data_IF_609101329319
#
_entry.id   IF_609101329319
#
_cell.length_a   1.000
_cell.length_b   1.000
_cell.length_c   1.000
_cell.angle_alpha   90.00
_cell.angle_beta   90.00
_cell.angle_gamma   90.00
#
_symmetry.space_group_name_H-M   'P 1'
#
loop_
_entity.id
_entity.type
_entity.pdbx_description
1 polymer ?
#
# COMPACT_ATOMS: atom_id res chain seq x y z
N UNK A 1 -1.02 6.64 12.63
CA UNK A 1 -0.49 6.83 13.02
C UNK A 1 0.73 5.43 13.41
N UNK A 2 0.10 5.10 14.43
CA UNK A 2 0.94 3.90 15.13
C UNK A 2 0.05 2.22 14.80
N UNK A 3 -1.06 2.52 14.28
CA UNK A 3 -1.98 1.50 13.14
C UNK A 3 -1.51 1.17 12.57
N UNK A 4 -1.14 2.12 11.93
CA UNK A 4 -0.77 2.10 10.45
C UNK A 4 0.57 1.55 10.60
N UNK A 5 1.47 1.93 11.15
CA UNK A 5 3.03 1.39 11.60
C UNK A 5 3.10 0.05 11.83
N UNK A 6 2.49 -0.32 12.82
CA UNK A 6 1.77 -1.91 12.90
C UNK A 6 1.53 -2.92 12.28
N UNK A 7 0.45 -2.82 11.24
CA UNK A 7 -0.06 -2.87 10.22
C UNK A 7 1.58 -3.57 9.45
N UNK A 8 2.00 -2.47 8.61
CA UNK A 8 2.99 -2.21 7.73
C UNK A 8 4.36 -3.31 8.30
N UNK A 9 4.47 -2.82 9.55
CA UNK A 9 5.63 -3.51 10.58
C UNK A 9 5.34 -5.32 10.41
N UNK A 10 3.95 -5.60 10.51
CA UNK A 10 3.60 -6.83 11.21
C UNK A 10 3.78 -7.34 9.37
N UNK A 11 3.48 -7.09 8.39
CA UNK A 11 3.47 -7.41 6.97
C UNK A 11 5.01 -7.68 6.65
N UNK A 12 5.85 -6.90 6.81
CA UNK A 12 6.94 -6.77 6.76
C UNK A 12 7.70 -7.94 7.15
N UNK A 13 7.33 -8.13 8.91
CA UNK A 13 7.77 -9.74 9.15
C UNK A 13 7.50 -10.72 8.50
N UNK A 14 6.44 -10.74 8.02
CA UNK A 14 5.29 -12.00 7.42
C UNK A 14 6.45 -12.14 6.11
N UNK A 15 6.86 -11.07 5.86
CA UNK A 15 7.27 -11.48 4.15
C UNK A 15 8.39 -12.13 4.20
N UNK A 16 9.46 -11.06 5.45
CA UNK A 16 10.59 -11.63 6.01
C UNK A 16 10.85 -13.37 6.51
N UNK A 17 9.88 -13.80 7.13
CA UNK A 17 9.50 -15.10 7.44
C UNK A 17 9.51 -15.62 6.21
N UNK A 18 8.38 -15.30 4.90
CA UNK A 18 8.06 -16.38 4.21
C UNK A 18 9.61 -16.29 3.55
N UNK A 19 10.13 -15.02 3.42
CA UNK A 19 11.47 -15.46 2.67
C UNK A 19 12.48 -16.11 2.75
N UNK A 20 12.74 -16.28 4.24
CA UNK A 20 13.75 -17.47 5.07
C UNK A 20 13.48 -19.01 4.82
N UNK A 21 12.10 -18.96 4.36
CA UNK A 21 11.42 -20.49 4.38
C UNK A 21 11.46 -20.54 2.29
N UNK A 22 11.49 -22.43 2.74
CA UNK A 22 11.15 -23.29 1.15
C UNK A 22 10.25 -22.47 0.30
N UNK A 23 9.18 -21.53 0.85
CA UNK A 23 8.45 -20.76 -0.08
C UNK A 23 8.63 -19.10 -0.40
N UNK A 24 10.33 -19.21 -0.43
CA UNK A 24 10.49 -17.85 -1.01
C UNK A 24 10.39 -18.32 -2.51
N UNK A 25 10.08 -19.10 -2.87
CA UNK A 25 9.40 -19.15 -4.59
C UNK A 25 8.64 -18.48 -5.22
N UNK A 26 7.94 -18.26 -3.97
CA UNK A 26 5.93 -17.93 -4.70
C UNK A 26 6.22 -16.09 -4.60
N UNK A 27 7.63 -15.43 -3.76
CA UNK A 27 7.65 -14.27 -3.31
C UNK A 27 8.87 -14.07 -4.58
N UNK A 28 8.54 -12.58 -5.29
CA UNK A 28 9.22 -12.01 -5.95
C UNK A 28 10.53 -11.56 -4.92
N UNK A 29 11.74 -11.69 -6.19
CA UNK A 29 13.16 -11.22 -5.44
C UNK A 29 12.82 -10.03 -5.33
N UNK A 30 11.83 -9.03 -5.62
CA UNK A 30 11.63 -7.16 -5.65
C UNK A 30 10.72 -6.91 -4.69
N UNK A 31 9.82 -7.98 -3.84
CA UNK A 31 9.26 -7.48 -2.93
C UNK A 31 9.56 -7.00 -1.87
N UNK A 32 10.81 -6.52 -1.50
CA UNK A 32 11.21 -5.13 -0.89
C UNK A 32 10.69 -4.22 -1.20
N UNK A 33 11.27 -4.03 -2.56
CA UNK A 33 10.76 -2.50 -3.45
C UNK A 33 9.52 -2.23 -3.59
N UNK A 34 8.51 -3.87 -3.41
CA UNK A 34 7.19 -3.49 -3.92
C UNK A 34 6.62 -3.04 -2.40
N UNK A 35 7.29 -3.71 -1.53
CA UNK A 35 6.83 -3.60 0.21
C UNK A 35 6.97 -1.90 0.46
N UNK A 36 8.48 -1.42 0.49
CA UNK A 36 8.69 -0.08 0.37
C UNK A 36 7.76 0.86 -0.48
N UNK A 37 7.27 0.37 -1.80
CA UNK A 37 6.60 1.24 -2.45
C UNK A 37 5.05 1.80 -1.49
N UNK A 38 4.40 0.14 -1.42
CA UNK A 38 3.10 0.76 -0.20
C UNK A 38 3.36 0.89 0.91
N UNK A 39 4.43 1.18 1.38
CA UNK A 39 4.82 1.76 2.68
C UNK A 39 4.74 3.04 2.13
N UNK A 40 5.50 3.61 1.45
CA UNK A 40 5.65 5.01 1.38
C UNK A 40 4.34 5.74 0.81
N UNK A 41 3.32 4.71 0.12
CA UNK A 41 2.13 5.32 -0.42
C UNK A 41 1.33 5.43 0.83
N UNK A 42 0.90 4.83 1.72
CA UNK A 42 0.66 4.77 3.16
C UNK A 42 1.30 6.02 4.25
N UNK A 43 2.15 6.28 4.02
CA UNK A 43 2.62 7.69 4.72
C UNK A 43 1.85 8.73 3.88
N UNK A 44 2.55 8.79 2.78
CA UNK A 44 2.03 9.88 2.11
C UNK A 44 0.32 10.11 1.96
N UNK A 45 -0.52 8.97 1.84
CA UNK A 45 -1.95 9.09 2.25
C UNK A 45 -2.40 9.86 3.58
N UNK A 46 -1.50 9.26 4.75
CA UNK A 46 -1.80 10.36 5.64
C UNK A 46 -1.11 11.32 5.69
N UNK A 47 -0.51 11.78 5.13
CA UNK A 47 0.27 13.23 5.49
C UNK A 47 -1.24 13.85 4.56
N UNK A 48 -1.41 13.58 3.17
CA UNK A 48 -2.98 14.15 3.07
C UNK A 48 -4.16 14.12 3.88
N UNK A 49 -4.13 12.99 4.59
CA UNK A 49 -5.29 13.57 5.66
C UNK A 49 -4.61 14.09 6.56
N UNK A 50 -4.19 14.32 6.88
CA UNK A 50 -3.32 15.29 7.92
C UNK A 50 -3.28 17.22 7.25
N UNK A 51 -3.11 17.31 5.84
CA UNK A 51 -3.02 18.32 5.58
C UNK A 51 -4.71 19.28 5.35
N UNK A 52 -5.21 17.97 4.88
CA UNK A 52 -6.64 18.04 4.70
C UNK A 52 -7.60 18.19 6.06
N UNK A 53 -7.17 17.70 7.31
CA UNK A 53 -7.78 18.00 8.59
C UNK A 53 -7.95 19.46 8.95
N UNK A 54 -7.04 19.72 8.76
CA UNK A 54 -6.28 21.47 8.74
C UNK A 54 -7.61 22.73 8.58
N UNK A 55 -8.68 22.06 7.22
CA UNK A 55 -8.51 23.10 6.60
C UNK A 55 -10.27 22.89 6.26
N UNK A 56 -10.80 22.46 7.82
CA UNK A 56 -12.48 21.79 7.69
C UNK A 56 -12.78 20.49 6.87
N UNK A 57 -13.62 19.95 8.63
CA UNK A 57 -13.93 18.06 7.98
C UNK A 57 -15.08 18.21 7.09
N UNK A 58 -15.59 18.97 6.30
CA UNK A 58 -16.19 19.35 4.90
C UNK A 58 -15.51 18.13 4.03
N UNK A 59 -14.31 18.57 3.86
CA UNK A 59 -13.34 18.38 2.76
C UNK A 59 -12.53 16.78 2.45
N UNK A 60 -13.31 16.14 3.77
CA UNK A 60 -12.64 15.01 4.30
C UNK A 60 -12.80 14.17 2.77
N UNK A 61 -14.08 13.75 2.45
CA UNK A 61 -14.33 12.93 1.36
C UNK A 61 -13.34 13.21 0.24
N UNK A 62 -13.35 14.55 -0.29
CA UNK A 62 -12.79 14.61 -1.48
C UNK A 62 -10.84 14.67 -1.18
N UNK A 63 -10.47 14.75 -0.14
CA UNK A 63 -9.26 14.69 0.17
C UNK A 63 -9.21 13.00 0.10
N UNK A 64 -9.56 11.66 0.33
CA UNK A 64 -10.06 10.96 0.45
C UNK A 64 -9.85 10.36 -0.37
N UNK A 65 -10.77 10.63 -1.69
CA UNK A 65 -11.35 9.95 -3.11
C UNK A 65 -9.66 10.48 -3.59
N UNK A 66 -9.06 11.46 -3.47
CA UNK A 66 -7.86 11.81 -4.02
C UNK A 66 -6.67 11.39 -3.72
N UNK A 67 -6.55 10.57 -2.63
CA UNK A 67 -5.64 9.65 -1.96
C UNK A 67 -6.00 8.16 -2.73
N UNK A 68 -7.09 7.92 -2.85
CA UNK A 68 -7.05 6.58 -3.96
C UNK A 68 -6.77 6.54 -5.48
N UNK A 69 -7.01 8.27 -6.10
CA UNK A 69 -6.57 8.28 -7.44
C UNK A 69 -5.11 8.38 -7.51
N UNK A 70 -4.23 9.17 -6.73
CA UNK A 70 -2.69 9.24 -6.47
C UNK A 70 -2.48 7.58 -6.76
N UNK A 71 -2.79 6.92 -5.50
CA UNK A 71 -2.74 6.13 -5.20
C UNK A 71 -2.93 4.87 -6.04
N UNK A 72 -3.92 4.72 -7.04
CA UNK A 72 -4.15 3.85 -8.63
C UNK A 72 -3.31 4.04 -9.58
N UNK A 73 -2.71 5.69 -9.70
CA UNK A 73 -1.57 6.30 -10.91
C UNK A 73 -0.65 5.87 -10.81
N UNK A 74 -0.10 5.95 -8.99
CA UNK A 74 1.57 5.85 -8.60
C UNK A 74 1.39 4.26 -8.76
N UNK A 75 0.45 3.25 -8.63
CA UNK A 75 0.68 1.93 -8.50
C UNK A 75 1.05 1.57 -10.44
N UNK A 76 0.00 2.18 -11.31
CA UNK A 76 0.24 2.16 -12.42
C UNK A 76 1.39 2.47 -12.94
N UNK A 77 2.14 3.65 -12.76
CA UNK A 77 3.42 3.62 -12.92
C UNK A 77 4.51 3.30 -12.65
N UNK A 78 4.33 2.36 -11.20
CA UNK A 78 5.50 1.69 -10.59
C UNK A 78 5.62 0.62 -11.35
N UNK A 79 4.62 -0.03 -11.67
CA UNK A 79 3.72 -1.67 -12.97
C UNK A 79 4.61 -1.26 -13.90
N UNK A 80 4.41 -0.33 -14.78
CA UNK A 80 5.20 0.13 -15.60
C UNK A 80 6.23 0.36 -15.97
N UNK A 81 7.12 1.18 -15.05
CA UNK A 81 8.63 1.38 -14.82
C UNK A 81 9.46 0.02 -14.84
N UNK A 82 8.55 -0.93 -13.76
CA UNK A 82 9.54 -2.28 -13.33
C UNK A 82 9.45 -3.31 -14.85
N UNK A 83 8.14 -2.99 -15.89
CA UNK A 83 7.52 -3.41 -16.52
C UNK A 83 8.96 -3.06 -18.41
N UNK A 84 8.61 -2.59 -18.38
CA UNK A 84 9.98 -1.32 -19.26
C UNK A 84 11.35 -1.82 -18.85
N UNK A 85 11.68 -2.08 -17.55
CA UNK A 85 12.98 -2.51 -16.77
C UNK A 85 13.34 -3.74 -17.39
N UNK A 86 12.37 -4.60 -17.93
CA UNK A 86 12.47 -6.03 -18.10
C UNK A 86 12.95 -6.86 -17.30
N UNK A 87 12.06 -6.34 -15.52
CA UNK A 87 12.24 -7.17 -14.60
C UNK A 87 11.63 -8.67 -14.91
N UNK A 88 12.59 -9.62 -14.97
CA UNK A 88 12.44 -11.17 -14.71
C UNK A 88 10.89 -11.37 -13.56
N UNK A 89 10.18 -12.90 -13.94
CA UNK A 89 9.22 -13.19 -13.69
C UNK A 89 8.06 -12.36 -13.27
N UNK A 90 8.16 -11.02 -14.56
CA UNK A 90 6.67 -9.75 -14.17
C UNK A 90 5.49 -10.48 -14.08
N UNK A 91 5.12 -11.64 -14.41
CA UNK A 91 3.96 -12.30 -13.65
C UNK A 91 3.56 -12.19 -12.38
N UNK A 92 4.77 -12.83 -11.60
CA UNK A 92 4.94 -12.97 -10.07
C UNK A 92 5.07 -12.18 -9.39
N UNK A 93 6.26 -10.87 -9.98
CA UNK A 93 6.43 -9.05 -10.02
C UNK A 93 4.42 -8.73 -9.64
N UNK A 94 3.92 -9.10 -10.56
CA UNK A 94 2.36 -8.04 -10.27
C UNK A 94 1.32 -9.10 -9.51
N UNK A 95 1.58 -10.26 -10.13
CA UNK A 95 0.87 -10.94 -8.31
C UNK A 95 1.33 -10.88 -7.31
N UNK A 96 2.11 -10.43 -7.04
CA UNK A 96 3.02 -10.41 -5.83
C UNK A 96 2.60 -8.97 -4.99
N UNK A 97 2.31 -7.88 -6.39
CA UNK A 97 2.04 -6.49 -6.21
C UNK A 97 0.73 -6.55 -6.14
N UNK A 98 -0.21 -6.97 -6.63
CA UNK A 98 -1.79 -7.11 -6.55
C UNK A 98 -2.20 -7.64 -5.21
N UNK A 99 -1.61 -8.85 -4.89
CA UNK A 99 -2.03 -8.76 -3.43
C UNK A 99 -1.44 -8.29 -2.09
N UNK A 100 -0.67 -7.51 -2.27
CA UNK A 100 -0.06 -6.51 -1.16
C UNK A 100 -1.01 -4.98 -1.40
N UNK A 101 -1.54 -4.99 -2.41
CA UNK A 101 -2.37 -4.11 -3.20
C UNK A 101 -3.99 -3.87 -2.23
N UNK A 102 -4.13 -5.23 -2.32
CA UNK A 102 -5.61 -5.88 -2.37
C UNK A 102 -5.24 -5.56 -0.53
N UNK A 103 -4.64 -6.15 0.36
CA UNK A 103 -4.26 -6.29 1.58
C UNK A 103 -4.09 -4.87 2.05
N UNK A 104 -3.47 -3.86 1.69
CA UNK A 104 -3.17 -2.80 2.55
C UNK A 104 -4.36 -1.51 1.94
N UNK A 105 -4.74 -2.10 0.62
CA UNK A 105 -5.94 -1.16 0.19
C UNK A 105 -7.48 -1.64 1.28
N UNK A 106 -7.47 -2.98 1.91
CA UNK A 106 -8.82 -3.49 2.35
C UNK A 106 -8.42 -2.81 4.05
N UNK A 107 -7.47 -2.90 4.32
CA UNK A 107 -6.96 -2.52 5.67
C UNK A 107 -6.93 -0.78 5.56
N UNK A 108 -6.74 0.02 4.83
CA UNK A 108 -7.32 1.49 4.43
C UNK A 108 -8.34 1.66 4.61
N UNK A 109 -9.55 1.22 4.09
CA UNK A 109 -10.61 1.18 3.92
C UNK A 109 -11.64 1.03 5.32
N UNK A 110 -11.48 -0.17 5.80
CA UNK A 110 -11.36 -0.59 6.77
C UNK A 110 -11.53 0.43 8.53
N UNK A 111 -10.35 0.99 8.71
CA UNK A 111 -10.06 2.07 9.11
C UNK A 111 -10.67 3.31 9.10
N UNK A 112 -10.86 3.54 7.76
CA UNK A 112 -11.91 4.77 7.37
C UNK A 112 -13.24 4.24 7.36
N UNK A 113 -13.81 3.08 7.50
CA UNK A 113 -15.48 2.94 7.82
C UNK A 113 -15.52 2.72 9.38
N UNK A 114 -14.49 2.62 10.07
CA UNK A 114 -14.74 1.89 11.68
C UNK A 114 -14.49 3.88 12.26
N UNK A 115 -13.89 4.90 11.43
CA UNK A 115 -13.39 6.11 12.08
C UNK A 115 -15.08 7.12 11.42
N UNK A 116 -15.84 6.79 10.57
CA UNK A 116 -16.96 7.31 10.59
C UNK A 116 -18.49 6.77 11.66
N UNK A 117 -18.12 5.19 11.49
CA UNK A 117 -18.75 4.84 12.67
C UNK A 117 -19.35 5.60 14.03
N UNK A 118 -17.81 5.78 14.38
CA UNK A 118 -17.87 6.28 15.47
C UNK A 118 -18.43 8.06 15.52
N UNK A 119 -19.21 8.38 15.26
CA UNK A 119 -20.07 9.68 15.02
C UNK A 119 -21.68 9.25 15.03
#
# INVERSE_FOLDING_TARGET
MLKLISFYGGLGLILWGIHQSSWASWLHPDIAFIWAFFFFLAYFSHALHQIGWKNDREKFIPFHMASLAIRFIASLLFIGVFGYTGTPEMILFVGNFFVLYLCCTNFEIIGLLRNLRRF
#
